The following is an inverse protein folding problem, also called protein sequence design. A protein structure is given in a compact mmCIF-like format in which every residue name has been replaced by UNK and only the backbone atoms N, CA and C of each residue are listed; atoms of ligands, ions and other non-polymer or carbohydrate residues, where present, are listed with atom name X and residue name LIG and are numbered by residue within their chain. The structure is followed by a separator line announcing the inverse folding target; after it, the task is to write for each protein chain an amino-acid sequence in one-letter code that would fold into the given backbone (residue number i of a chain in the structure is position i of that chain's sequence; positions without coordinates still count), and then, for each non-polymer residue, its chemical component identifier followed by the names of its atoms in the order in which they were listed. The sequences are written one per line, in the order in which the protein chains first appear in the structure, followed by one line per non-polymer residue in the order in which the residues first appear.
data_IF_647467695514
#
_entry.id   IF_647467695514
#
_cell.length_a   1.000
_cell.length_b   1.000
_cell.length_c   1.000
_cell.angle_alpha   90.00
_cell.angle_beta   90.00
_cell.angle_gamma   90.00
#
_symmetry.space_group_name_H-M   'P 1'
#
loop_
_entity.id
_entity.type
_entity.pdbx_description
1 polymer ?
#
# COMPACT_ATOMS: atom_id res chain seq x y z
N UNK A 1 -19.57 -22.12 -18.55
CA UNK A 1 -20.39 -23.15 -17.33
C UNK A 1 -21.06 -21.95 -16.37
N UNK A 2 -22.45 -21.61 -16.45
CA UNK A 2 -23.53 -21.53 -16.18
C UNK A 2 -23.86 -21.97 -14.83
N UNK A 3 -23.07 -20.96 -13.24
CA UNK A 3 -24.01 -21.67 -11.71
C UNK A 3 -25.15 -21.37 -11.95
N UNK A 4 -26.01 -22.98 -11.55
CA UNK A 4 -27.05 -22.72 -12.03
C UNK A 4 -27.97 -22.35 -10.50
N UNK A 5 -28.88 -21.01 -11.23
CA UNK A 5 -29.50 -20.27 -9.67
C UNK A 5 -30.10 -21.22 -8.32
N UNK A 6 -29.96 -22.48 -8.85
CA UNK A 6 -30.67 -23.45 -7.50
C UNK A 6 -29.26 -23.03 -5.96
N UNK A 7 -28.50 -24.01 -6.52
CA UNK A 7 -27.01 -23.41 -6.05
C UNK A 7 -27.00 -22.54 -5.53
N UNK A 8 -27.02 -21.03 -5.97
CA UNK A 8 -26.96 -19.82 -5.64
C UNK A 8 -27.59 -19.56 -4.29
N UNK A 9 -29.49 -20.16 -4.51
CA UNK A 9 -30.56 -19.87 -3.66
C UNK A 9 -29.57 -20.40 -2.70
N UNK A 10 -29.06 -21.67 -2.81
CA UNK A 10 -28.88 -22.42 -1.34
C UNK A 10 -28.10 -22.15 -0.79
N UNK A 11 -27.27 -21.58 -1.34
CA UNK A 11 -25.75 -20.83 -0.56
C UNK A 11 -26.37 -19.93 0.44
N UNK A 12 -27.01 -18.63 -0.61
CA UNK A 12 -27.57 -17.93 0.46
C UNK A 12 -28.60 -17.92 1.52
N UNK A 13 -29.15 -19.12 1.37
CA UNK A 13 -30.23 -19.34 2.27
C UNK A 13 -29.23 -20.21 3.53
N UNK A 14 -28.76 -20.93 3.04
CA UNK A 14 -28.18 -21.35 4.18
C UNK A 14 -26.20 -20.60 4.54
N UNK A 15 -25.88 -20.03 4.05
CA UNK A 15 -25.08 -19.07 4.77
C UNK A 15 -25.41 -17.58 4.96
N UNK A 16 -26.57 -17.11 4.40
CA UNK A 16 -26.93 -15.68 4.69
C UNK A 16 -27.22 -15.02 6.11
N UNK A 17 -27.83 -16.13 7.10
CA UNK A 17 -28.02 -15.93 8.30
C UNK A 17 -26.52 -15.73 9.26
N UNK A 18 -25.59 -16.60 8.91
CA UNK A 18 -24.58 -16.39 9.32
C UNK A 18 -23.81 -15.00 8.70
N UNK A 19 -23.94 -14.59 7.13
CA UNK A 19 -22.88 -14.22 6.55
C UNK A 19 -23.49 -12.54 6.82
N UNK A 20 -24.84 -12.11 6.29
CA UNK A 20 -25.63 -10.83 6.55
C UNK A 20 -25.15 -10.03 8.06
N UNK A 21 -25.79 -10.12 9.29
CA UNK A 21 -24.89 -9.72 10.49
C UNK A 21 -23.48 -8.85 10.00
N UNK A 22 -23.00 -10.22 9.59
CA UNK A 22 -21.22 -9.61 9.56
C UNK A 22 -21.35 -8.61 8.28
N UNK A 23 -21.79 -8.96 7.44
CA UNK A 23 -21.38 -7.62 6.17
C UNK A 23 -22.44 -6.36 6.95
N UNK A 24 -23.35 -6.72 7.12
CA UNK A 24 -24.25 -5.47 8.03
C UNK A 24 -23.31 -4.64 8.76
N UNK A 25 -22.43 -5.38 9.89
CA UNK A 25 -21.60 -4.77 10.59
C UNK A 25 -20.65 -4.48 10.53
N UNK A 26 -20.08 -5.05 9.15
CA UNK A 26 -18.48 -4.19 8.43
C UNK A 26 -18.97 -2.65 7.51
N UNK A 27 -20.44 -2.63 6.68
CA UNK A 27 -20.97 -1.83 6.41
C UNK A 27 -20.70 -0.71 7.41
N UNK A 28 -21.54 -0.87 8.15
CA UNK A 28 -21.59 0.22 8.95
C UNK A 28 -20.26 0.96 9.51
N UNK A 29 -19.31 -0.19 9.96
CA UNK A 29 -17.96 0.36 10.68
C UNK A 29 -17.08 0.87 9.15
N UNK A 30 -17.24 0.37 7.88
CA UNK A 30 -16.95 1.52 6.80
C UNK A 30 -17.62 2.74 6.54
N UNK A 31 -18.74 3.00 6.74
CA UNK A 31 -19.88 4.03 6.24
C UNK A 31 -19.33 5.48 7.67
N UNK A 32 -19.30 4.65 8.86
CA UNK A 32 -18.79 5.35 10.31
C UNK A 32 -17.32 5.94 9.67
N UNK A 33 -16.02 5.24 9.49
CA UNK A 33 -14.93 5.86 8.84
C UNK A 33 -15.00 6.65 7.52
N UNK A 34 -15.81 6.39 7.02
CA UNK A 34 -15.81 7.28 5.59
C UNK A 34 -16.38 8.62 6.37
N UNK A 35 -17.52 8.58 7.24
CA UNK A 35 -18.04 9.97 7.84
C UNK A 35 -17.45 10.93 8.97
N UNK A 36 -16.36 10.05 9.67
CA UNK A 36 -15.00 10.73 10.41
C UNK A 36 -14.02 10.94 9.19
N UNK A 37 -13.68 10.68 8.45
CA UNK A 37 -12.39 11.00 7.23
C UNK A 37 -13.43 12.91 6.96
N UNK A 38 -14.29 12.53 6.59
CA UNK A 38 -15.22 14.14 6.22
C UNK A 38 -14.99 15.02 6.88
N UNK A 39 -15.53 14.41 8.30
CA UNK A 39 -15.42 15.68 9.38
C UNK A 39 -13.92 16.21 9.73
N UNK A 40 -13.17 14.78 9.78
CA UNK A 40 -11.92 15.65 9.45
C UNK A 40 -11.14 16.85 9.17
N UNK A 41 -11.30 16.23 7.88
CA UNK A 41 -11.39 17.10 6.60
C UNK A 41 -11.94 18.82 6.68
N UNK A 42 -13.10 18.57 7.32
CA UNK A 42 -13.87 19.94 7.25
C UNK A 42 -13.14 20.60 9.15
N UNK A 43 -12.50 19.46 9.81
CA UNK A 43 -11.98 20.97 10.92
C UNK A 43 -10.66 21.27 10.82
N UNK A 44 -10.32 20.88 9.48
CA UNK A 44 -8.72 21.44 9.31
C UNK A 44 -7.64 20.76 10.28
N UNK A 45 -7.96 19.92 10.81
CA UNK A 45 -6.84 19.28 11.88
C UNK A 45 -6.15 17.89 11.39
N UNK A 46 -6.24 17.60 9.81
CA UNK A 46 -5.92 16.16 9.08
C UNK A 46 -5.09 17.30 7.96
N UNK A 47 -4.09 16.81 7.66
CA UNK A 47 -3.08 17.05 6.76
C UNK A 47 -4.04 17.60 5.69
N UNK A 48 -4.15 18.94 5.09
CA UNK A 48 -4.96 19.12 4.40
C UNK A 48 -4.73 18.01 3.25
N UNK A 49 -5.89 17.72 2.56
CA UNK A 49 -6.29 16.95 1.69
C UNK A 49 -5.22 17.68 0.46
N UNK A 50 -3.96 17.25 0.27
CA UNK A 50 -3.00 18.02 -0.44
C UNK A 50 -3.50 17.35 -1.93
N UNK A 51 -4.54 17.41 -3.13
CA UNK A 51 -4.51 17.22 -4.23
C UNK A 51 -3.43 17.76 -4.37
N UNK A 52 -2.26 17.30 -5.21
CA UNK A 52 -1.26 17.19 -5.32
C UNK A 52 -1.19 16.62 -7.24
N UNK A 53 -0.12 18.33 -7.63
CA UNK A 53 -0.29 18.19 -9.09
C UNK A 53 0.39 16.56 -9.40
N UNK A 54 0.66 15.85 -9.89
CA UNK A 54 1.11 14.65 -10.57
C UNK A 54 2.67 14.97 -10.98
N UNK A 55 3.26 14.05 -10.44
CA UNK A 55 4.64 14.59 -10.79
C UNK A 55 4.85 14.20 -12.71
N UNK A 56 5.65 14.23 -13.69
CA UNK A 56 5.71 13.73 -14.88
C UNK A 56 6.26 12.62 -14.66
N UNK A 57 6.73 12.29 -13.73
CA UNK A 57 7.57 10.57 -13.77
C UNK A 57 6.32 9.74 -13.49
N UNK A 58 5.50 10.10 -12.13
CA UNK A 58 4.09 9.78 -12.33
C UNK A 58 2.86 9.92 -13.43
N UNK A 59 2.88 11.00 -13.80
CA UNK A 59 1.73 10.41 -15.31
C UNK A 59 2.97 9.67 -15.99
N UNK A 60 4.36 9.54 -16.46
CA UNK A 60 4.37 8.88 -17.60
C UNK A 60 4.92 7.32 -17.23
N UNK A 61 4.65 6.72 -15.76
CA UNK A 61 4.49 5.87 -15.73
C UNK A 61 3.31 5.30 -15.56
N UNK A 62 2.02 6.03 -15.23
CA UNK A 62 0.56 6.06 -15.31
C UNK A 62 0.28 5.69 -16.73
N UNK A 63 0.89 7.11 -17.67
CA UNK A 63 0.42 6.34 -18.98
C UNK A 63 1.39 5.27 -19.63
N UNK A 64 2.18 4.47 -19.31
CA UNK A 64 2.86 3.01 -19.60
C UNK A 64 2.06 2.57 -19.36
N UNK A 65 1.04 2.29 -18.01
CA UNK A 65 0.73 1.20 -17.84
C UNK A 65 -0.77 1.32 -18.92
N UNK A 66 -1.02 2.37 -18.93
CA UNK A 66 -2.65 2.51 -19.49
C UNK A 66 -2.35 2.19 -20.70
N UNK A 67 -1.10 2.34 -21.23
CA UNK A 67 -0.88 2.05 -22.48
C UNK A 67 -0.55 0.22 -22.57
N UNK A 68 0.05 -0.04 -21.87
CA UNK A 68 -0.21 -2.02 -21.49
C UNK A 68 -1.70 -2.19 -21.67
N UNK A 69 -2.32 -1.78 -20.61
CA UNK A 69 -4.18 -1.94 -20.67
C UNK A 69 -4.81 -1.96 -21.86
N UNK A 70 -4.44 -0.95 -22.63
CA UNK A 70 -5.01 -0.63 -23.92
C UNK A 70 -4.22 -1.31 -25.08
N UNK A 71 -3.11 -1.80 -24.90
CA UNK A 71 -2.51 -2.78 -25.75
C UNK A 71 -3.11 -4.20 -25.58
N UNK A 72 -3.29 -4.52 -24.31
CA UNK A 72 -4.20 -6.01 -24.15
C UNK A 72 -5.31 -5.93 -24.58
N UNK A 73 -6.12 -4.67 -24.34
CA UNK A 73 -7.42 -4.85 -24.88
C UNK A 73 -7.41 -4.44 -26.11
N UNK A 74 -6.47 -4.25 -27.17
CA UNK A 74 -6.36 -4.40 -28.73
C UNK A 74 -5.79 -5.57 -28.60
N UNK A 75 -5.08 -6.32 -28.60
CA UNK A 75 -4.79 -7.96 -28.48
C UNK A 75 -5.75 -8.58 -28.33
N UNK A 76 -7.02 -8.35 -27.33
CA UNK A 76 -8.20 -8.99 -27.62
C UNK A 76 -8.93 -9.03 -28.79
N UNK A 77 -9.00 -8.63 -30.35
CA UNK A 77 -9.74 -8.51 -30.94
C UNK A 77 -11.20 -7.61 -31.53
N UNK A 78 -11.13 -7.13 -30.16
CA UNK A 78 -12.50 -6.51 -29.58
C UNK A 78 -12.41 -5.29 -31.16
N UNK A 79 -11.21 -4.67 -31.74
CA UNK A 79 -11.38 -3.73 -32.56
C UNK A 79 -11.32 -4.18 -34.13
N UNK A 80 -12.11 -4.20 -34.92
CA UNK A 80 -12.26 -4.75 -36.21
C UNK A 80 -10.94 -4.48 -37.05
N UNK A 81 -10.37 -5.87 -37.77
CA UNK A 81 -9.35 -5.40 -38.64
C UNK A 81 -9.18 -4.61 -39.64
N UNK A 82 -10.33 -4.08 -40.33
CA UNK A 82 -10.17 -2.26 -40.94
C UNK A 82 -10.01 -1.03 -39.80
N UNK A 83 -10.26 -1.04 -38.50
CA UNK A 83 -9.66 -0.09 -38.25
C UNK A 83 -8.28 -0.25 -37.93
N UNK A 84 -8.04 -1.54 -37.49
CA UNK A 84 -6.65 -1.92 -37.28
C UNK A 84 -5.82 -1.73 -38.26
N UNK A 85 -5.88 -1.96 -39.57
CA UNK A 85 -5.04 -1.75 -40.23
C UNK A 85 -5.18 0.19 -40.53
N UNK A 86 -6.19 0.91 -40.40
CA UNK A 86 -6.27 2.09 -40.43
C UNK A 86 -5.53 2.96 -39.56
N UNK A 87 -4.93 2.04 -38.32
CA UNK A 87 -4.40 2.92 -37.70
C UNK A 87 -2.99 2.41 -37.20
N UNK A 88 -2.60 1.56 -38.37
CA UNK A 88 -1.28 0.91 -38.65
C UNK A 88 -0.62 0.24 -37.54
N UNK A 89 -1.76 -0.45 -36.95
CA UNK A 89 -1.35 -0.90 -35.68
C UNK A 89 -0.46 -1.98 -35.87
N UNK A 90 0.95 -2.18 -35.11
CA UNK A 90 1.77 -3.45 -35.10
C UNK A 90 1.37 -4.44 -35.12
N UNK A 91 1.80 -5.77 -36.10
CA UNK A 91 1.31 -6.95 -36.18
C UNK A 91 1.16 -7.58 -35.09
N UNK A 92 1.87 -7.56 -34.24
CA UNK A 92 2.01 -8.48 -32.97
C UNK A 92 0.50 -8.02 -31.53
N UNK A 93 0.04 -6.42 -32.08
CA UNK A 93 -1.29 -6.14 -31.56
C UNK A 93 -2.42 -6.50 -32.23
N UNK A 94 -2.41 -6.91 -33.37
CA UNK A 94 -3.40 -7.78 -34.23
C UNK A 94 -3.66 -9.07 -33.58
N UNK A 95 -5.13 -9.64 -33.80
CA UNK A 95 -5.50 -11.16 -33.69
C UNK A 95 -4.76 -11.60 -35.25
N UNK A 96 -4.35 -12.89 -34.86
CA UNK A 96 -3.54 -13.47 -36.57
C UNK A 96 -4.71 -13.83 -37.12
N UNK A 97 -4.88 -13.73 -38.00
CA UNK A 97 -5.89 -14.62 -39.08
C UNK A 97 -5.65 -15.82 -39.36
N UNK A 98 -7.46 -16.40 -39.01
CA UNK A 98 -7.54 -17.84 -39.10
C UNK A 98 -7.76 -18.30 -40.55
N UNK A 99 -7.00 -18.75 -40.90
CA UNK A 99 -6.97 -19.54 -42.31
C UNK A 99 -7.95 -19.89 -42.71
N UNK A 100 -8.94 -20.75 -41.94
CA UNK A 100 -10.62 -21.38 -42.29
C UNK A 100 -11.14 -20.30 -42.39
N UNK A 101 -11.42 -19.48 -41.64
CA UNK A 101 -12.52 -17.76 -41.56
C UNK A 101 -11.92 -17.40 -42.92
N UNK A 102 -10.46 -17.07 -43.28
CA UNK A 102 -10.08 -15.95 -44.29
C UNK A 102 -11.19 -17.16 -45.71
N UNK A 103 -10.37 -18.46 -45.67
CA UNK A 103 -10.50 -18.99 -46.94
C UNK A 103 -12.29 -19.53 -46.69
N UNK A 104 -13.26 -19.17 -45.93
CA UNK A 104 -14.42 -19.92 -45.90
C UNK A 104 -14.53 -21.51 -46.08
N UNK A 105 -13.51 -22.01 -45.81
CA UNK A 105 -13.02 -23.69 -45.84
C UNK A 105 -13.29 -24.72 -44.44
N UNK A 106 -14.46 -25.68 -44.90
CA UNK A 106 -14.31 -26.37 -44.02
C UNK A 106 -13.29 -27.10 -43.70
N UNK A 107 -13.01 -27.51 -42.07
CA UNK A 107 -11.98 -28.26 -41.45
C UNK A 107 -11.58 -29.53 -42.30
N UNK A 108 -12.40 -30.29 -42.72
CA UNK A 108 -11.85 -31.03 -43.64
C UNK A 108 -11.31 -31.08 -45.08
N UNK A 109 -11.16 -30.19 -45.50
CA UNK A 109 -11.10 -29.36 -47.09
C UNK A 109 -9.44 -29.93 -47.46
N UNK A 110 -9.04 -30.26 -48.57
CA UNK A 110 -8.28 -31.13 -49.23
C UNK A 110 -6.60 -29.85 -48.96
N UNK A 111 -5.80 -29.57 -47.83
CA UNK A 111 -4.92 -28.67 -48.11
C UNK A 111 -4.57 -27.40 -48.85
N UNK A 112 -4.16 -27.98 -50.15
CA UNK A 112 -4.32 -27.81 -51.66
C UNK A 112 -4.78 -26.83 -51.77
N UNK A 113 -6.15 -27.36 -51.47
CA UNK A 113 -7.75 -26.10 -52.12
C UNK A 113 -8.07 -25.07 -51.07
N UNK A 114 -7.23 -25.57 -49.42
CA UNK A 114 -7.09 -23.84 -48.78
C UNK A 114 -6.05 -22.95 -49.54
N UNK A 115 -5.05 -23.33 -49.02
CA UNK A 115 -4.23 -22.94 -49.81
C UNK A 115 -3.64 -22.48 -50.97
N UNK A 116 -4.76 -22.69 -51.88
CA UNK A 116 -4.94 -21.99 -53.31
C UNK A 116 -5.77 -20.36 -53.32
N UNK A 117 -6.86 -21.17 -52.12
CA UNK A 117 -7.77 -19.88 -52.24
C UNK A 117 -6.77 -18.63 -50.95
N UNK A 118 -5.95 -19.10 -50.14
CA UNK A 118 -5.21 -18.35 -49.70
C UNK A 118 -4.66 -17.64 -50.14
N UNK A 119 -3.52 -18.03 -51.25
CA UNK A 119 -3.02 -16.89 -52.36
C UNK A 119 -3.95 -15.76 -52.78
N UNK A 120 -4.33 -16.81 -53.67
CA UNK A 120 -5.78 -16.07 -54.45
C UNK A 120 -6.63 -14.93 -53.28
N UNK A 121 -5.86 -14.53 -51.76
CA UNK A 121 -6.01 -13.18 -51.22
C UNK A 121 -5.08 -12.41 -50.77
N UNK A 122 -4.02 -13.14 -50.73
CA UNK A 122 -2.85 -12.50 -50.65
C UNK A 122 -2.23 -11.85 -51.76
N UNK A 123 -1.74 -10.78 -51.77
CA UNK A 123 -0.58 -9.78 -52.50
C UNK A 123 0.18 -10.68 -53.05
N UNK A 124 -0.08 -10.41 -54.80
CA UNK A 124 1.18 -10.46 -55.58
C UNK A 124 0.38 -12.36 -55.92
N UNK A 125 -0.87 -12.93 -55.29
CA UNK A 125 -0.69 -14.68 -55.35
C UNK A 125 -0.02 -15.42 -54.95
N UNK A 126 1.26 -14.90 -54.17
CA UNK A 126 1.84 -15.42 -53.96
C UNK A 126 1.75 -15.81 -51.89
N UNK A 127 1.47 -16.82 -51.81
CA UNK A 127 1.63 -17.41 -50.79
C UNK A 127 3.02 -16.58 -49.51
N UNK A 128 3.12 -16.13 -48.45
CA UNK A 128 4.15 -15.85 -47.28
C UNK A 128 4.74 -17.10 -46.89
N UNK A 129 5.96 -16.61 -46.39
CA UNK A 129 6.74 -17.77 -45.70
C UNK A 129 6.17 -18.49 -44.46
N UNK A 130 5.16 -17.89 -43.51
CA UNK A 130 4.38 -18.11 -42.46
C UNK A 130 3.47 -19.13 -43.14
N UNK A 131 2.90 -18.64 -44.51
CA UNK A 131 1.67 -19.45 -44.69
C UNK A 131 2.47 -20.51 -45.59
N UNK A 132 2.97 -20.95 -45.99
CA UNK A 132 4.06 -22.24 -46.41
C UNK A 132 4.39 -23.20 -45.49
N UNK A 133 4.82 -22.30 -44.69
CA UNK A 133 5.57 -22.89 -43.12
C UNK A 133 3.95 -23.92 -42.21
N UNK A 134 3.06 -23.40 -42.42
CA UNK A 134 1.29 -23.66 -42.26
C UNK A 134 1.30 -24.69 -43.10
N UNK A 135 1.38 -24.51 -44.76
CA UNK A 135 0.96 -25.78 -45.36
C UNK A 135 1.40 -27.12 -45.12
N UNK A 136 2.85 -26.74 -44.88
CA UNK A 136 3.42 -28.07 -44.53
C UNK A 136 3.00 -29.12 -43.53
N UNK A 137 2.23 -27.97 -42.57
CA UNK A 137 2.13 -28.75 -41.03
C UNK A 137 0.60 -29.28 -41.02
N UNK A 138 -0.31 -28.64 -41.75
CA UNK A 138 -1.80 -28.29 -42.01
C UNK A 138 -2.22 -29.86 -42.48
N UNK A 139 -1.71 -30.72 -42.66
CA UNK A 139 -1.55 -32.00 -43.56
C UNK A 139 -2.81 -32.98 -43.24
N UNK A 140 -2.73 -33.09 -41.82
CA UNK A 140 -3.54 -33.80 -41.16
C UNK A 140 -5.03 -33.27 -40.48
N UNK A 141 -6.19 -34.19 -40.08
CA UNK A 141 -6.74 -33.79 -39.47
C UNK A 141 -6.59 -33.55 -38.10
N UNK A 142 -5.44 -34.23 -37.19
CA UNK A 142 -4.79 -34.18 -36.25
C UNK A 142 -4.09 -32.73 -35.91
N UNK A 143 -3.19 -32.36 -36.66
CA UNK A 143 -2.87 -31.03 -36.65
C UNK A 143 -3.46 -29.73 -36.64
N UNK A 144 -4.73 -30.29 -37.70
CA UNK A 144 -5.80 -28.94 -37.75
C UNK A 144 -6.32 -28.74 -36.71
N UNK A 145 -6.58 -29.88 -35.87
CA UNK A 145 -7.50 -29.71 -34.39
C UNK A 145 -6.77 -29.03 -33.50
N UNK A 146 -4.99 -29.44 -33.54
CA UNK A 146 -3.99 -28.43 -32.85
C UNK A 146 -4.33 -27.41 -33.19
N UNK A 147 -4.03 -26.94 -34.18
CA UNK A 147 -4.70 -25.38 -34.98
C UNK A 147 -4.97 -24.59 -34.25
N UNK A 148 -6.72 -24.89 -33.94
CA UNK A 148 -7.27 -24.64 -33.45
C UNK A 148 -7.36 -24.30 -31.97
N UNK A 149 -6.00 -25.50 -31.21
CA UNK A 149 -6.35 -24.44 -29.82
C UNK A 149 -5.32 -24.11 -29.75
N UNK A 150 -4.07 -23.76 -30.13
CA UNK A 150 -3.03 -23.35 -30.06
C UNK A 150 -2.40 -22.33 -30.94
N UNK A 151 -3.02 -22.24 -32.09
CA UNK A 151 -2.74 -21.11 -32.85
C UNK A 151 -2.17 -21.39 -34.17
N UNK A 152 -1.70 -20.24 -34.95
CA UNK A 152 -0.91 -20.25 -35.99
C UNK A 152 0.45 -19.99 -35.87
N UNK A 153 1.24 -19.21 -34.80
CA UNK A 153 2.61 -19.27 -34.69
C UNK A 153 2.93 -20.91 -33.54
N UNK A 154 2.53 -21.25 -32.95
CA UNK A 154 3.15 -22.41 -32.31
C UNK A 154 2.91 -23.57 -33.54
N UNK A 155 2.30 -23.39 -34.26
CA UNK A 155 2.16 -24.74 -35.81
C UNK A 155 3.06 -24.52 -36.65
N UNK A 156 3.45 -23.09 -36.92
CA UNK A 156 4.36 -22.98 -38.36
C UNK A 156 5.74 -22.88 -37.31
N UNK A 157 5.88 -22.31 -36.44
CA UNK A 157 7.64 -22.17 -36.16
C UNK A 157 7.64 -22.89 -34.50
N UNK A 158 7.20 -23.90 -34.34
CA UNK A 158 7.85 -25.07 -33.45
C UNK A 158 8.90 -25.69 -33.83
N UNK A 159 10.20 -25.40 -33.51
CA UNK A 159 11.34 -26.20 -34.15
C UNK A 159 11.20 -28.01 -33.96
N UNK A 160 10.97 -28.29 -32.88
CA UNK A 160 10.89 -29.64 -32.14
C UNK A 160 9.34 -30.48 -32.08
N UNK A 161 8.21 -29.56 -32.77
CA UNK A 161 7.41 -30.20 -32.96
C UNK A 161 6.64 -31.81 -33.92
N UNK A 162 7.90 -31.56 -34.85
CA UNK A 162 7.63 -33.21 -35.47
C UNK A 162 7.53 -32.82 -36.72
N UNK A 163 7.64 -33.38 -38.27
CA UNK A 163 7.05 -33.05 -39.71
C UNK A 163 7.99 -32.20 -40.37
N UNK A 164 8.87 -31.40 -39.47
CA UNK A 164 10.31 -30.66 -40.32
C UNK A 164 10.99 -30.38 -39.47
N UNK A 165 12.72 -30.20 -40.50
CA UNK A 165 13.78 -29.78 -39.82
C UNK A 165 14.69 -31.30 -38.57
N UNK A 166 14.80 -30.73 -37.22
CA UNK A 166 15.66 -31.96 -36.74
C UNK A 166 15.49 -32.85 -36.68
N UNK A 167 13.69 -32.90 -36.17
CA UNK A 167 12.99 -34.11 -35.61
C UNK A 167 11.97 -34.60 -37.26
N UNK A 168 12.27 -34.41 -38.59
CA UNK A 168 11.68 -34.88 -39.49
C UNK A 168 11.54 -35.94 -39.28
N UNK A 169 12.01 -37.36 -38.64
CA UNK A 169 11.80 -38.70 -38.53
C UNK A 169 10.63 -39.00 -37.94
N UNK A 170 10.13 -37.81 -36.11
CA UNK A 170 9.40 -38.18 -35.55
C UNK A 170 8.54 -37.43 -35.94
N UNK A 171 7.29 -38.63 -35.43
CA UNK A 171 5.78 -38.71 -35.66
C UNK A 171 5.02 -37.14 -35.07
N UNK A 172 4.44 -36.33 -35.11
CA UNK A 172 3.74 -35.34 -34.51
C UNK A 172 3.15 -35.50 -32.87
N UNK A 173 3.87 -34.71 -32.52
CA UNK A 173 3.89 -34.97 -30.74
C UNK A 173 2.69 -33.61 -29.70
N UNK A 174 1.32 -34.21 -29.52
CA UNK A 174 0.36 -33.02 -28.70
C UNK A 174 0.94 -32.51 -27.83
N UNK A 175 2.35 -33.47 -26.61
CA UNK A 175 2.90 -33.07 -26.11
C UNK A 175 3.44 -31.55 -26.48
N UNK A 176 4.38 -31.99 -27.35
CA UNK A 176 4.99 -30.82 -27.80
C UNK A 176 5.22 -29.43 -27.93
N UNK A 177 3.72 -29.50 -28.88
CA UNK A 177 3.41 -28.26 -29.23
C UNK A 177 2.56 -27.54 -27.78
N UNK A 178 2.11 -28.65 -26.89
CA UNK A 178 1.97 -27.77 -25.66
C UNK A 178 2.86 -27.28 -24.69
N UNK A 179 3.97 -28.43 -24.72
CA UNK A 179 5.21 -27.41 -23.93
C UNK A 179 5.73 -25.95 -24.42
N UNK A 180 5.96 -26.21 -26.22
CA UNK A 180 5.85 -24.51 -26.59
C UNK A 180 5.04 -23.63 -26.36
N UNK A 181 3.86 -23.94 -26.75
CA UNK A 181 2.43 -23.10 -25.96
C UNK A 181 2.64 -22.80 -25.02
N UNK A 182 3.06 -23.50 -23.78
CA UNK A 182 3.22 -23.16 -22.57
C UNK A 182 4.04 -21.97 -22.28
N UNK A 183 5.02 -21.74 -23.17
CA UNK A 183 6.20 -20.56 -23.19
C UNK A 183 5.28 -19.76 -23.05
N UNK A 184 5.04 -19.49 -24.52
CA UNK A 184 3.99 -18.11 -24.69
C UNK A 184 3.33 -17.55 -24.19
N UNK A 185 2.46 -18.98 -23.90
CA UNK A 185 1.10 -18.57 -22.75
C UNK A 185 1.74 -17.49 -21.67
N UNK A 186 2.90 -18.60 -20.43
CA UNK A 186 3.54 -17.83 -19.68
C UNK A 186 3.92 -16.45 -19.71
N UNK A 187 4.47 -16.18 -20.61
CA UNK A 187 5.31 -15.17 -21.15
C UNK A 187 4.50 -14.07 -20.60
N UNK A 188 3.18 -13.66 -21.56
CA UNK A 188 2.04 -12.95 -21.23
C UNK A 188 1.97 -12.27 -19.59
N UNK A 189 1.73 -13.56 -18.88
CA UNK A 189 1.46 -13.84 -17.69
C UNK A 189 2.58 -13.38 -16.59
N UNK A 190 3.66 -13.50 -17.21
CA UNK A 190 4.76 -13.25 -16.12
C UNK A 190 5.24 -11.86 -16.84
N UNK A 191 4.98 -11.54 -17.98
CA UNK A 191 5.32 -9.93 -18.12
C UNK A 191 4.16 -9.15 -17.05
N UNK A 192 3.18 -9.42 -17.58
CA UNK A 192 2.32 -8.45 -16.29
C UNK A 192 2.33 -8.47 -14.62
N UNK A 193 2.80 -9.63 -14.12
CA UNK A 193 3.49 -9.83 -13.03
C UNK A 193 5.01 -8.77 -12.86
N UNK A 194 6.12 -8.74 -13.92
CA UNK A 194 6.81 -7.53 -14.15
C UNK A 194 6.33 -6.08 -13.77
N UNK A 195 5.29 -6.04 -14.62
CA UNK A 195 4.75 -4.90 -14.82
C UNK A 195 4.20 -4.56 -13.67
N UNK A 196 3.51 -5.45 -13.08
CA UNK A 196 2.60 -4.89 -11.31
C UNK A 196 3.62 -4.32 -10.78
N UNK A 197 4.88 -5.22 -10.58
CA UNK A 197 5.91 -5.21 -9.46
C UNK A 197 6.75 -4.10 -10.08
N UNK A 198 6.69 -3.55 -11.12
CA UNK A 198 7.34 -2.10 -10.90
C UNK A 198 6.52 -0.96 -11.12
N UNK A 199 4.90 -1.00 -11.11
CA UNK A 199 4.47 0.12 -11.03
C UNK A 199 4.13 0.63 -9.65
N UNK A 200 3.81 -0.82 -9.14
CA UNK A 200 3.35 -0.63 -7.37
C UNK A 200 5.02 -0.26 -6.74
N UNK A 201 5.81 -0.03 -6.98
CA UNK A 201 7.53 0.51 -6.10
C UNK A 201 7.11 1.78 -5.88
N UNK A 202 7.26 2.38 -5.10
CA UNK A 202 6.93 3.60 -4.48
C UNK A 202 8.16 4.18 -5.23
N UNK A 203 9.34 3.51 -5.60
CA UNK A 203 10.72 4.23 -5.46
C UNK A 203 10.26 4.52 -7.44
N UNK A 204 9.83 3.77 -8.18
CA UNK A 204 9.50 3.93 -9.42
C UNK A 204 8.29 4.86 -9.55
N UNK A 205 7.11 5.02 -9.09
CA UNK A 205 6.20 5.67 -8.96
C UNK A 205 6.44 6.99 -8.87
N UNK A 206 6.84 7.06 -7.28
CA UNK A 206 6.40 8.34 -6.76
C UNK A 206 7.86 8.93 -6.66
N UNK A 207 8.98 8.61 -6.99
CA UNK A 207 10.32 9.01 -7.31
C UNK A 207 10.68 9.01 -5.64
N UNK A 208 12.19 9.59 -5.68
CA UNK A 208 12.93 9.89 -3.99
C UNK A 208 12.10 10.53 -3.16
N UNK A 209 11.77 9.89 -1.92
CA UNK A 209 11.78 10.97 -0.75
C UNK A 209 12.60 12.48 -0.45
N UNK A 210 11.84 13.62 -0.77
CA UNK A 210 12.77 14.70 -0.54
C UNK A 210 13.40 15.16 -1.66
N UNK A 211 13.47 14.83 -2.77
CA UNK A 211 14.02 15.72 -4.08
C UNK A 211 13.06 16.78 -4.61
N UNK A 212 11.60 16.64 -4.41
CA UNK A 212 10.97 17.44 -5.10
C UNK A 212 10.91 18.88 -4.16
N UNK A 213 10.78 19.19 -2.51
CA UNK A 213 10.75 20.16 -1.55
C UNK A 213 12.01 20.97 -1.61
N UNK A 214 13.46 20.43 -1.72
CA UNK A 214 14.95 21.03 -1.57
C UNK A 214 15.09 21.53 -2.83
N UNK A 215 14.39 21.71 -3.81
CA UNK A 215 15.39 22.73 -5.04
C UNK A 215 14.31 24.00 -5.19
N UNK A 216 13.73 24.38 -4.29
CA UNK A 216 13.15 26.02 -3.93
C UNK A 216 14.24 27.05 -3.18
N UNK A 217 14.74 27.60 -3.86
CA UNK A 217 15.93 28.40 -3.30
C UNK A 217 15.37 29.38 -2.40
N UNK A 218 14.69 29.15 -0.73
CA UNK A 218 14.13 29.72 0.24
C UNK A 218 13.45 28.97 1.50
N UNK A 219 14.09 27.61 1.46
CA UNK A 219 12.90 26.76 2.42
C UNK A 219 13.65 26.74 3.67
N UNK A 220 14.52 27.68 4.72
CA UNK A 220 15.14 27.72 5.70
C UNK A 220 14.06 27.83 6.54
N UNK A 221 12.48 28.28 6.40
CA UNK A 221 11.44 29.02 7.80
C UNK A 221 10.31 27.55 7.13
N UNK A 222 10.16 26.81 6.64
CA UNK A 222 9.40 25.57 6.38
C UNK A 222 9.48 24.62 6.80
N UNK A 223 9.36 24.41 8.23
CA UNK A 223 9.60 22.95 8.81
C UNK A 223 8.36 22.29 8.97
N UNK A 224 7.30 22.99 9.31
CA UNK A 224 5.36 22.26 9.02
C UNK A 224 5.00 21.75 7.20
N UNK A 225 5.30 22.80 6.56
CA UNK A 225 5.33 21.97 5.26
C UNK A 225 6.08 21.27 4.39
N UNK A 226 7.48 20.95 4.98
CA UNK A 226 7.86 19.81 4.14
C UNK A 226 7.37 18.46 5.09
N UNK A 227 7.24 18.26 6.59
CA UNK A 227 6.89 17.76 7.13
C UNK A 227 5.63 16.88 6.80
N UNK A 228 4.38 18.28 5.99
CA UNK A 228 3.17 17.87 5.43
C UNK A 228 3.67 17.55 3.71
N UNK A 229 4.49 17.74 3.55
CA UNK A 229 4.71 16.54 2.30
C UNK A 229 5.30 15.31 2.40
N UNK A 230 6.24 15.36 3.20
CA UNK A 230 7.03 13.86 3.51
C UNK A 230 5.87 12.75 3.83
N UNK A 231 4.73 13.61 4.54
CA UNK A 231 3.53 12.95 5.27
C UNK A 231 2.64 12.50 3.95
N UNK A 232 2.37 12.96 3.40
CA UNK A 232 1.93 12.61 1.85
C UNK A 232 2.23 11.72 1.19
N UNK A 233 3.77 11.82 0.65
CA UNK A 233 4.38 10.94 0.34
C UNK A 233 4.28 9.67 1.03
N UNK A 234 4.31 9.50 1.93
CA UNK A 234 4.67 7.74 3.32
C UNK A 234 2.67 7.68 2.77
N UNK A 235 1.78 8.48 2.52
CA UNK A 235 0.99 7.65 2.59
C UNK A 235 0.52 7.10 1.24
N UNK A 236 0.72 7.99 0.00
CA UNK A 236 0.46 7.58 -1.41
C UNK A 236 1.53 6.41 -1.40
N UNK A 237 3.04 5.95 -0.98
CA UNK A 237 3.46 4.92 -0.98
C UNK A 237 2.89 3.82 -0.48
N UNK A 238 2.15 3.91 0.62
CA UNK A 238 1.71 2.60 1.69
C UNK A 238 0.65 2.41 0.76
N UNK A 239 -0.29 2.85 0.52
CA UNK A 239 -1.35 3.02 -1.10
C UNK A 239 -1.56 1.75 -2.09
N UNK A 240 -0.06 2.46 -2.69
CA UNK A 240 0.48 2.24 -3.37
C UNK A 240 0.64 0.40 -3.42
N UNK A 241 1.64 0.18 -2.24
CA UNK A 241 2.38 -0.70 -2.08
C UNK A 241 1.21 -1.78 -1.73
N UNK A 242 0.12 -1.57 -1.37
CA UNK A 242 -1.19 -2.35 -0.82
C UNK A 242 -1.73 -3.08 -2.15
N UNK A 243 -1.42 -2.96 -3.40
CA UNK A 243 -2.20 -3.15 -3.98
C UNK A 243 -1.10 -4.17 -4.62
N UNK A 244 -0.24 -4.58 -4.47
CA UNK A 244 0.93 -5.36 -5.35
C UNK A 244 0.37 -6.56 -5.03
N UNK A 245 -0.09 -7.04 -3.83
CA UNK A 245 -0.22 -8.52 -3.31
C UNK A 245 -1.62 -9.00 -4.03
N UNK A 246 -2.63 -7.87 -4.23
CA UNK A 246 -4.06 -8.28 -4.32
C UNK A 246 -3.59 -8.39 -6.07
N UNK A 247 -3.25 -7.36 -6.36
CA UNK A 247 -3.01 -7.56 -8.19
C UNK A 247 -2.02 -8.61 -8.55
N UNK A 248 -1.06 -9.22 -7.74
CA UNK A 248 -0.14 -10.13 -8.03
C UNK A 248 -0.88 -11.73 -7.84
N UNK A 249 -1.71 -11.51 -7.14
CA UNK A 249 -2.68 -13.23 -6.50
C UNK A 249 -3.41 -13.12 -7.78
N UNK A 250 -4.32 -11.83 -8.53
CA UNK A 250 -4.93 -12.34 -9.66
C UNK A 250 -4.46 -12.35 -10.87
N UNK A 251 -3.60 -11.62 -10.82
CA UNK A 251 -2.58 -12.37 -12.12
C UNK A 251 -2.02 -13.39 -12.07
N UNK A 252 -2.07 -14.48 -11.32
CA UNK A 252 -1.56 -15.44 -11.26
C UNK A 252 -3.10 -16.69 -10.72
N UNK A 253 -3.96 -15.80 -10.32
CA UNK A 253 -5.31 -16.62 -10.89
C UNK A 253 -5.44 -16.29 -12.20
N UNK A 254 -5.83 -15.69 -12.80
CA UNK A 254 -5.78 -15.76 -14.56
C UNK A 254 -4.24 -16.58 -15.18
N UNK A 255 -3.56 -16.24 -14.63
CA UNK A 255 -2.43 -17.48 -15.55
C UNK A 255 -2.82 -19.12 -14.70
N UNK A 256 -3.09 -19.19 -13.67
CA UNK A 256 -3.70 -20.97 -13.46
C UNK A 256 -4.87 -21.03 -14.49
N UNK A 257 -5.85 -20.30 -14.46
CA UNK A 257 -7.19 -19.99 -15.29
C UNK A 257 -7.10 -20.42 -17.01
N UNK A 258 -6.21 -19.76 -17.40
CA UNK A 258 -5.62 -20.19 -18.70
C UNK A 258 -5.41 -20.97 -18.79
N UNK A 259 -3.97 -21.39 -18.20
CA UNK A 259 -3.33 -22.87 -18.31
C UNK A 259 -4.13 -23.82 -18.22
N UNK A 260 -5.27 -24.07 -17.21
CA UNK A 260 -6.90 -25.12 -16.90
C UNK A 260 -6.96 -24.68 -17.98
N UNK A 261 -7.72 -23.85 -18.41
CA UNK A 261 -8.53 -24.40 -19.78
C UNK A 261 -7.72 -24.25 -20.81
N UNK A 262 -6.84 -24.27 -21.49
CA UNK A 262 -6.07 -24.85 -22.19
C UNK A 262 -5.76 -26.07 -22.68
N UNK A 263 -5.34 -26.82 -21.18
CA UNK A 263 -4.68 -28.21 -21.01
C UNK A 263 -6.16 -28.87 -20.94
N UNK A 264 -7.48 -28.68 -20.31
CA UNK A 264 -8.70 -29.46 -20.04
C UNK A 264 -9.67 -29.22 -21.50
N UNK A 265 -8.79 -28.44 -22.57
CA UNK A 265 -9.86 -28.34 -23.60
C UNK A 265 -10.21 -29.39 -24.18
N UNK A 266 -11.12 -30.38 -24.93
CA UNK A 266 -10.92 -31.31 -25.36
C UNK A 266 -10.79 -30.85 -27.28
N UNK A 267 -10.26 -30.92 -27.87
CA UNK A 267 -10.28 -30.84 -29.11
C UNK A 267 -10.51 -31.78 -29.99
N UNK A 268 -10.90 -33.19 -29.44
CA UNK A 268 -12.22 -34.07 -30.24
C UNK A 268 -12.97 -33.46 -30.96
N UNK A 269 -13.76 -32.07 -30.19
CA UNK A 269 -14.86 -31.96 -30.48
C UNK A 269 -14.80 -31.38 -31.89
N UNK A 270 -14.44 -30.69 -32.45
CA UNK A 270 -14.23 -30.08 -33.57
C UNK A 270 -13.80 -31.43 -34.68
N UNK A 271 -13.40 -32.24 -34.85
CA UNK A 271 -13.55 -33.64 -35.23
C UNK A 271 -14.56 -33.94 -35.99
N UNK A 272 -15.54 -33.37 -35.45
CA UNK A 272 -16.66 -34.06 -35.79
C UNK A 272 -17.63 -32.79 -36.33
N UNK A 273 -17.25 -31.86 -36.88
CA UNK A 273 -17.70 -30.74 -36.95
C UNK A 273 -17.71 -30.77 -38.79
N UNK A 274 -18.62 -30.35 -39.82
CA UNK A 274 -19.15 -31.01 -40.81
C UNK A 274 -18.81 -29.29 -41.63
N UNK A 275 -19.55 -28.50 -40.64
CA UNK A 275 -19.59 -26.73 -41.10
C UNK A 275 -18.88 -26.22 -40.65
N UNK A 276 -18.24 -24.95 -41.12
CA UNK A 276 -17.06 -24.10 -40.51
C UNK A 276 -18.10 -23.27 -39.73
N UNK A 277 -19.55 -23.25 -39.34
CA UNK A 277 -19.87 -22.29 -37.98
C UNK A 277 -20.39 -23.71 -36.58
N UNK A 278 -20.17 -24.47 -36.69
CA UNK A 278 -20.12 -25.80 -35.88
C UNK A 278 -18.43 -26.01 -35.60
N UNK A 279 -17.65 -25.28 -36.07
CA UNK A 279 -16.00 -25.15 -35.49
C UNK A 279 -15.84 -24.31 -33.92
N UNK A 280 -15.33 -24.82 -33.29
CA UNK A 280 -14.68 -23.83 -31.86
C UNK A 280 -14.04 -23.59 -31.95
N UNK A 281 -13.71 -22.28 -32.35
CA UNK A 281 -12.33 -21.47 -32.69
C UNK A 281 -11.63 -21.20 -31.11
N UNK A 282 -11.38 -21.60 -30.17
CA UNK A 282 -10.60 -22.04 -28.68
C UNK A 282 -10.13 -20.83 -28.73
N UNK A 283 -8.72 -21.45 -29.14
CA UNK A 283 -7.26 -20.31 -29.38
C UNK A 283 -7.99 -18.88 -29.32
N UNK A 284 -8.50 -18.54 -30.42
CA UNK A 284 -8.89 -16.56 -30.96
C UNK A 284 -9.99 -16.55 -29.69
N UNK A 285 -10.70 -17.31 -29.14
CA UNK A 285 -12.13 -16.83 -28.04
C UNK A 285 -11.04 -16.65 -27.11
N UNK A 286 -10.26 -17.88 -26.58
CA UNK A 286 -9.41 -17.28 -25.35
C UNK A 286 -8.13 -16.37 -25.59
N UNK A 287 -7.99 -15.71 -26.88
CA UNK A 287 -6.78 -14.71 -27.05
C UNK A 287 -7.99 -13.68 -26.59
N UNK A 288 -9.25 -13.08 -26.86
CA UNK A 288 -9.91 -12.26 -26.65
C UNK A 288 -10.19 -12.28 -24.96
N UNK A 289 -10.41 -13.37 -24.34
CA UNK A 289 -10.86 -13.48 -22.74
C UNK A 289 -9.45 -13.54 -22.26
N UNK A 290 -8.27 -13.44 -22.70
CA UNK A 290 -6.92 -13.25 -22.37
C UNK A 290 -6.47 -11.75 -22.00
N UNK A 291 -6.83 -11.35 -23.55
CA UNK A 291 -6.77 -9.70 -23.56
C UNK A 291 -7.57 -9.08 -22.70
N UNK A 292 -8.89 -8.94 -22.91
CA UNK A 292 -10.36 -8.53 -22.04
C UNK A 292 -9.85 -8.52 -20.69
N UNK A 293 -9.74 -9.67 -19.67
CA UNK A 293 -8.81 -9.48 -18.20
C UNK A 293 -7.70 -9.36 -17.92
N UNK A 294 -6.62 -8.92 -18.74
CA UNK A 294 -5.52 -8.39 -18.51
C UNK A 294 -5.33 -7.12 -18.51
N UNK A 295 -6.10 -6.90 -19.52
CA UNK A 295 -6.57 -4.86 -20.43
C UNK A 295 -7.48 -4.26 -18.96
N UNK A 296 -8.30 -5.17 -18.38
CA UNK A 296 -8.89 -4.79 -17.34
C UNK A 296 -8.60 -4.53 -15.87
N UNK A 297 -7.44 -5.36 -15.71
CA UNK A 297 -6.42 -5.64 -14.64
C UNK A 297 -5.61 -4.70 -14.64
N UNK A 298 -4.62 -4.42 -15.85
CA UNK A 298 -3.79 -3.29 -15.47
C UNK A 298 -4.28 -1.95 -15.99
N UNK A 299 -5.82 -1.72 -16.80
CA UNK A 299 -6.43 -0.52 -16.61
C UNK A 299 -6.78 -0.40 -14.87
N UNK A 300 -7.46 -0.85 -14.14
CA UNK A 300 -8.30 -1.08 -13.32
C UNK A 300 -6.78 -0.57 -12.29
N UNK A 301 -5.92 -1.12 -12.28
CA UNK A 301 -4.62 -1.39 -11.43
C UNK A 301 -4.00 0.51 -11.96
N UNK A 302 -4.07 1.28 -12.85
CA UNK A 302 -3.65 2.27 -13.48
C UNK A 302 -4.40 3.79 -12.70
N UNK A 303 -5.77 3.25 -12.79
CA UNK A 303 -7.25 3.65 -11.85
C UNK A 303 -6.62 4.12 -10.44
N UNK A 304 -6.32 2.84 -9.90
CA UNK A 304 -6.35 3.02 -8.53
C UNK A 304 -4.77 3.57 -8.30
N UNK A 305 -4.21 3.61 -8.82
CA UNK A 305 -2.61 3.91 -8.55
C UNK A 305 -2.52 5.28 -8.48
N UNK A 306 -3.25 6.19 -10.22
CA UNK A 306 -3.27 7.15 -10.10
C UNK A 306 -4.15 7.82 -9.05
N UNK A 307 -5.16 7.27 -8.23
CA UNK A 307 -5.84 7.73 -7.08
C UNK A 307 -4.81 8.10 -5.69
N UNK A 308 -4.11 6.74 -5.61
CA UNK A 308 -2.79 6.58 -4.50
C UNK A 308 -2.13 7.83 -5.03
N UNK A 309 -1.15 7.75 -5.93
CA UNK A 309 -0.38 8.65 -6.33
C UNK A 309 -0.55 10.58 -6.35
N UNK A 310 -2.10 10.82 -6.89
CA UNK A 310 -2.21 12.39 -6.72
C UNK A 310 -2.87 12.77 -5.80
N UNK A 311 -2.98 12.19 -4.57
CA UNK A 311 -3.42 12.26 -3.22
C UNK A 311 -5.30 12.28 -3.04
N UNK A 312 -5.65 11.69 -4.47
CA UNK A 312 -7.58 11.64 -3.99
C UNK A 312 -7.66 9.91 -3.16
N UNK A 313 -6.77 9.56 -2.91
CA UNK A 313 -7.35 8.36 -1.91
C UNK A 313 -7.84 9.18 -0.58
N UNK A 314 -7.72 10.29 -0.26
CA UNK A 314 -8.30 11.22 0.71
C UNK A 314 -9.23 12.04 0.14
N UNK A 315 -9.69 11.90 -0.65
CA UNK A 315 -11.14 12.61 -1.31
C UNK A 315 -12.26 12.31 -0.78
N UNK A 316 -13.24 13.27 -0.15
CA UNK A 316 -14.48 13.13 0.10
C UNK A 316 -15.14 12.73 -0.29
N UNK A 317 -15.19 12.98 -2.00
CA UNK A 317 -15.98 12.96 -3.36
C UNK A 317 -15.98 11.09 -3.44
N UNK A 318 -14.74 10.25 -2.86
CA UNK A 318 -14.54 8.89 -2.53
C UNK A 318 -15.09 8.25 -1.72
N UNK A 319 -15.28 8.83 -0.74
CA UNK A 319 -16.63 8.63 0.32
C UNK A 319 -16.24 7.11 0.38
N UNK A 320 -17.40 6.07 0.57
CA UNK A 320 -17.16 4.31 0.87
C UNK A 320 -16.31 3.63 0.12
N UNK A 321 -16.24 4.26 -1.16
CA UNK A 321 -15.03 3.50 -2.27
C UNK A 321 -13.76 3.71 -1.93
N UNK A 322 -13.11 4.79 -0.89
CA UNK A 322 -12.02 5.36 -0.99
C UNK A 322 -11.54 4.39 0.09
N UNK A 323 -12.63 4.31 1.15
CA UNK A 323 -12.57 3.42 2.53
C UNK A 323 -12.38 1.62 1.93
N UNK A 324 -13.08 1.30 1.12
CA UNK A 324 -12.94 -0.03 0.79
C UNK A 324 -11.80 -0.05 -0.62
N UNK A 325 -11.33 0.57 -0.75
CA UNK A 325 -10.16 0.43 -1.60
C UNK A 325 -8.73 0.89 -1.27
N UNK A 326 -8.52 1.41 -0.17
CA UNK A 326 -7.54 2.18 0.54
C UNK A 326 -7.69 2.12 2.16
N UNK A 327 -8.26 1.55 2.58
CA UNK A 327 -8.65 1.11 4.07
C UNK A 327 -8.24 2.43 4.86
N UNK A 328 -7.79 1.72 6.25
CA UNK A 328 -7.87 3.02 7.62
C UNK A 328 -6.78 3.54 6.78
N UNK A 329 -6.19 5.13 6.97
CA UNK A 329 -4.89 5.76 6.99
C UNK A 329 -4.18 5.17 7.63
N UNK A 330 -2.92 4.72 7.26
CA UNK A 330 -1.86 4.12 7.90
C UNK A 330 -1.12 4.85 8.98
N UNK A 331 -0.72 4.66 9.96
CA UNK A 331 -0.23 5.17 11.10
C UNK A 331 1.13 5.95 10.92
N UNK A 332 1.34 7.48 11.11
CA UNK A 332 2.19 8.23 10.90
C UNK A 332 3.39 7.58 10.75
N UNK A 333 4.89 7.78 9.82
CA UNK A 333 6.30 7.06 10.29
C UNK A 333 6.52 7.16 11.37
N UNK A 334 7.30 6.71 12.18
CA UNK A 334 8.43 6.71 12.98
C UNK A 334 8.97 7.97 13.24
N UNK A 335 9.52 8.14 12.20
CA UNK A 335 10.13 9.55 12.10
C UNK A 335 9.36 10.67 12.05
N UNK A 336 8.14 10.92 11.30
CA UNK A 336 7.15 11.63 11.52
C UNK A 336 6.62 12.12 13.26
N UNK A 337 6.22 10.86 13.97
CA UNK A 337 6.05 11.14 15.34
C UNK A 337 7.27 11.66 16.00
N UNK A 338 8.25 11.11 16.07
CA UNK A 338 9.46 11.90 16.56
C UNK A 338 9.55 13.51 16.24
N UNK A 339 9.43 13.59 15.45
CA UNK A 339 9.43 15.09 14.80
C UNK A 339 8.43 16.19 15.00
N UNK A 340 7.45 15.29 14.88
CA UNK A 340 6.27 16.30 15.83
C UNK A 340 6.08 16.78 17.36
N UNK A 341 6.82 15.58 18.19
CA UNK A 341 6.85 14.96 19.76
C UNK A 341 8.31 16.45 19.81
N UNK A 342 9.36 16.01 19.30
CA UNK A 342 10.49 17.12 19.28
C UNK A 342 10.20 18.42 18.50
N UNK A 343 9.21 18.85 17.72
CA UNK A 343 8.92 20.37 17.25
C UNK A 343 7.64 20.21 18.85
N UNK A 344 7.11 19.81 19.22
CA UNK A 344 5.90 20.23 20.43
C UNK A 344 6.94 20.43 21.46
N UNK A 345 8.05 19.33 22.02
CA UNK A 345 8.81 20.10 23.47
C UNK A 345 9.51 21.08 22.62
N UNK A 346 10.08 21.34 21.96
CA UNK A 346 10.88 22.77 21.41
C UNK A 346 9.72 24.05 21.33
N UNK A 347 8.71 23.93 21.42
CA UNK A 347 7.80 24.89 21.64
C UNK A 347 7.42 25.12 23.26
N UNK A 348 7.15 23.97 23.93
CA UNK A 348 7.51 23.81 25.68
C UNK A 348 8.79 24.72 26.27
N UNK A 349 9.65 24.21 25.70
CA UNK A 349 11.18 24.95 25.98
C UNK A 349 11.03 26.14 25.82
N UNK A 350 10.56 26.63 24.70
CA UNK A 350 10.87 28.20 24.51
C UNK A 350 9.20 28.94 25.04
N UNK A 351 8.40 28.55 25.63
CA UNK A 351 7.49 29.19 26.28
C UNK A 351 8.28 29.06 28.34
N UNK A 352 8.58 27.76 28.46
CA UNK A 352 9.55 27.65 29.48
C UNK A 352 10.26 28.84 30.03
N UNK A 353 11.79 28.84 29.13
CA UNK A 353 12.55 29.67 28.25
C UNK A 353 11.67 31.68 28.58
N UNK A 354 10.44 31.59 28.00
CA UNK A 354 10.00 32.87 27.92
C UNK A 354 9.69 33.46 29.48
N UNK A 355 8.71 31.82 30.06
CA UNK A 355 8.49 32.10 31.36
C UNK A 355 9.89 32.68 32.54
N UNK A 356 10.66 31.85 32.06
CA UNK A 356 12.42 31.70 32.91
C UNK A 356 12.54 33.63 33.10
N UNK A 357 12.95 33.89 31.64
CA UNK A 357 13.34 35.51 31.45
C UNK A 357 12.11 36.24 32.15
N UNK A 358 10.77 36.16 31.94
CA UNK A 358 10.21 37.12 32.74
C UNK A 358 9.89 37.03 34.30
N UNK A 359 9.94 35.71 34.97
CA UNK A 359 10.55 35.27 36.24
C UNK A 359 11.88 36.05 36.63
N UNK A 360 12.70 35.97 35.81
CA UNK A 360 14.48 36.58 36.43
C UNK A 360 13.91 38.04 36.35
N UNK A 361 13.28 38.67 35.01
CA UNK A 361 13.55 40.53 35.20
C UNK A 361 12.24 40.38 36.19
N UNK A 362 11.39 40.04 36.58
CA UNK A 362 9.94 40.60 37.61
C UNK A 362 11.16 40.29 39.20
N UNK A 363 12.15 39.24 39.06
CA UNK A 363 13.10 39.36 40.15
C UNK A 363 14.05 40.44 40.37
N UNK A 364 14.90 40.86 39.52
CA UNK A 364 15.61 41.89 38.60
C UNK A 364 14.79 43.21 39.50
N UNK A 365 13.74 43.25 38.88
CA UNK A 365 13.11 44.76 39.24
C UNK A 365 12.78 44.74 40.13
N UNK A 366 13.35 46.15 40.63
CA UNK A 366 12.89 46.49 42.75
C UNK A 366 11.04 46.67 42.38
N UNK A 367 10.63 47.42 41.72
CA UNK A 367 9.58 47.31 41.57
C UNK A 367 8.41 46.32 41.72
N UNK A 368 8.75 45.24 40.34
CA UNK A 368 7.99 44.51 40.40
C UNK A 368 7.81 43.05 41.19
N UNK A 369 9.71 43.20 42.23
CA UNK A 369 9.90 42.08 43.26
C UNK A 369 8.97 42.79 44.41
N UNK A 370 8.73 44.11 44.48
CA UNK A 370 7.74 44.73 46.02
C UNK A 370 6.17 44.23 45.08
N UNK A 371 6.34 44.35 44.31
CA UNK A 371 4.61 44.43 43.74
C UNK A 371 4.34 42.44 43.90
N UNK A 372 5.36 41.44 43.70
CA UNK A 372 5.06 40.25 43.29
C UNK A 372 5.13 40.06 44.86
N UNK A 373 5.85 40.68 46.27
CA UNK A 373 6.23 40.27 47.58
C UNK A 373 4.76 40.21 47.93
N UNK A 374 4.00 41.63 47.74
CA UNK A 374 2.64 41.96 48.56
C UNK A 374 1.63 41.75 47.88
N UNK A 375 1.66 40.87 46.65
CA UNK A 375 0.43 40.06 46.23
C UNK A 375 0.58 38.81 46.68
N UNK A 376 2.16 38.21 47.22
CA UNK A 376 2.00 36.69 47.80
C UNK A 376 1.85 37.01 48.98
N UNK A 377 2.08 37.92 49.72
CA UNK A 377 1.79 37.99 51.31
C UNK A 377 0.39 38.65 51.46
N UNK A 378 -0.51 39.36 50.49
CA UNK A 378 -1.79 39.48 51.12
C UNK A 378 -2.29 38.03 50.48
N UNK A 379 -1.95 37.03 49.27
CA UNK A 379 -2.80 35.77 49.04
C UNK A 379 -2.42 35.08 50.50
N UNK A 380 -1.32 35.19 51.10
CA UNK A 380 -1.24 34.22 52.51
C UNK A 380 -1.86 35.12 53.77
N UNK A 381 -2.35 35.59 53.19
CA UNK A 381 -3.00 36.37 54.75
C UNK A 381 -4.42 36.10 54.21
N UNK A 382 -4.81 36.80 53.22
CA UNK A 382 -6.56 35.94 52.65
C UNK A 382 -6.66 34.43 53.09
N UNK A 383 -5.84 33.85 52.74
CA UNK A 383 -5.68 31.92 52.97
C UNK A 383 -5.84 32.00 54.42
N UNK A 384 -5.13 32.79 55.53
CA UNK A 384 -5.14 32.71 57.26
C UNK A 384 -5.91 33.03 57.39
N UNK A 385 -7.03 34.27 56.72
CA UNK A 385 -8.12 34.63 57.41
C UNK A 385 -9.39 33.41 56.55
N UNK A 386 -9.12 33.47 55.51
CA UNK A 386 -10.23 32.09 54.89
C UNK A 386 -9.80 30.92 56.10
N UNK A 387 -8.59 30.64 56.49
CA UNK A 387 -8.70 29.29 57.39
C UNK A 387 -9.14 29.57 58.60
N UNK A 388 -9.55 30.84 59.57
CA UNK A 388 -9.87 30.72 60.55
C UNK A 388 -11.42 31.26 60.46
N UNK A 389 -11.98 31.26 59.39
CA UNK A 389 -13.71 30.85 59.24
C UNK A 389 -13.60 28.92 59.48
N UNK A 390 -15.27 29.27 60.59
CA UNK A 390 -15.58 27.83 61.53
C UNK A 390 -15.59 26.74 60.14
N UNK A 391 -16.22 27.39 59.21
CA UNK A 391 -17.52 25.97 57.89
C UNK A 391 -16.22 26.05 57.23
N UNK A 392 -14.97 26.59 56.74
CA UNK A 392 -13.56 26.57 56.06
C UNK A 392 -13.11 25.25 56.25
N UNK A 393 -12.86 25.23 57.97
CA UNK A 393 -11.91 24.54 58.91
C UNK A 393 -12.68 23.46 58.84
N UNK A 394 -13.92 23.25 59.27
CA UNK A 394 -14.61 22.01 59.65
C UNK A 394 -14.66 21.67 57.93
N UNK A 395 -14.86 22.08 56.73
CA UNK A 395 -14.99 21.56 55.47
C UNK A 395 -13.77 20.78 54.62
N UNK A 396 -12.56 21.17 55.47
CA UNK A 396 -11.11 20.88 55.02
C UNK A 396 -10.63 19.69 55.79
N UNK A 397 -11.69 19.79 57.24
CA UNK A 397 -11.17 18.71 58.32
C UNK A 397 -12.15 16.82 57.79
N UNK A 398 -13.35 17.50 56.99
CA UNK A 398 -13.94 16.79 56.74
C UNK A 398 -13.75 16.14 55.31
N UNK A 399 -13.25 16.94 54.18
CA UNK A 399 -12.57 16.83 53.01
C UNK A 399 -11.22 15.88 53.41
N UNK A 400 -10.20 15.65 53.97
CA UNK A 400 -9.01 15.15 54.78
C UNK A 400 -9.45 14.31 55.30
N UNK A 401 -10.55 14.05 55.89
CA UNK A 401 -10.75 12.60 57.03
C UNK A 401 -11.84 11.58 55.83
N UNK A 402 -12.55 12.11 54.79
CA UNK A 402 -13.54 11.30 54.33
C UNK A 402 -13.56 11.56 52.58
N UNK A 403 -12.66 12.21 52.19
CA UNK A 403 -13.07 12.50 50.42
C UNK A 403 -11.54 12.68 50.07
N UNK A 404 -10.55 12.85 50.99
CA UNK A 404 -9.13 12.80 50.16
C UNK A 404 -7.94 11.89 51.15
N UNK A 405 -7.18 11.04 50.33
CA UNK A 405 -6.26 10.45 50.86
C UNK A 405 -4.77 10.67 50.47
N UNK A 406 -4.34 11.14 51.65
CA UNK A 406 -3.47 11.91 51.47
C UNK A 406 -1.80 11.20 50.89
N UNK A 407 -2.13 9.84 51.55
CA UNK A 407 -0.69 8.80 50.94
C UNK A 407 -0.42 8.44 50.10
N UNK A 408 -2.05 8.61 49.08
CA UNK A 408 -2.23 8.43 47.71
C UNK A 408 -1.35 9.41 46.88
N UNK A 409 -2.55 10.96 47.37
CA UNK A 409 -1.21 11.83 46.73
C UNK A 409 -0.44 12.48 46.48
N UNK A 410 0.40 11.76 47.91
CA UNK A 410 2.01 12.09 48.35
C UNK A 410 2.68 11.14 47.36
N UNK A 411 2.12 9.40 47.24
CA UNK A 411 2.48 8.50 46.24
C UNK A 411 2.71 9.16 44.95
N UNK A 412 1.50 9.47 44.29
CA UNK A 412 1.20 10.21 43.00
C UNK A 412 1.95 11.35 42.59
N UNK A 413 2.43 12.71 43.31
CA UNK A 413 3.49 13.10 43.35
C UNK A 413 4.99 12.82 43.82
N UNK A 414 5.32 11.79 43.93
CA UNK A 414 6.66 11.52 44.10
C UNK A 414 6.69 10.83 42.69
N UNK A 415 6.14 9.97 42.08
CA UNK A 415 5.93 9.42 40.68
C UNK A 415 5.75 10.52 40.13
N UNK A 416 5.09 11.37 39.90
CA UNK A 416 5.26 12.43 39.17
C UNK A 416 6.67 12.94 39.05
N UNK A 417 7.54 13.78 40.03
CA UNK A 417 8.16 13.97 40.36
C UNK A 417 9.93 13.16 39.64
N UNK A 418 9.60 11.99 40.36
CA UNK A 418 10.95 10.96 39.55
C UNK A 418 10.61 10.83 38.03
N UNK A 419 9.24 10.90 37.60
CA UNK A 419 9.10 10.92 35.61
C UNK A 419 9.39 11.91 34.86
N UNK A 420 9.34 13.56 36.11
CA UNK A 420 10.40 14.77 35.35
C UNK A 420 11.16 15.38 35.27
N UNK A 421 11.86 14.56 36.89
CA UNK A 421 13.64 14.66 36.83
C UNK A 421 14.23 13.36 36.53
N UNK A 422 14.64 12.51 35.47
CA UNK A 422 15.18 11.65 35.72
C UNK A 422 16.51 11.39 36.54
N UNK A 423 16.29 10.93 37.77
CA UNK A 423 17.53 11.10 38.64
C UNK A 423 18.21 9.82 38.35
N UNK A 424 19.64 10.81 37.87
CA UNK A 424 20.81 9.85 37.42
C UNK A 424 21.29 8.68 38.42
N UNK A 425 20.11 7.51 38.80
CA UNK A 425 20.56 6.76 39.62
C UNK A 425 21.65 6.14 39.51
N UNK A 426 23.07 6.45 40.07
CA UNK A 426 24.31 5.63 40.76
C UNK A 426 24.02 4.31 40.43
N UNK A 427 24.41 2.87 39.92
CA UNK A 427 24.08 1.43 39.93
C UNK A 427 24.44 0.88 41.65
N UNK A 428 23.69 0.47 42.05
CA UNK A 428 23.45 0.20 44.12
C UNK A 428 24.88 -0.91 43.95
N UNK A 429 25.97 -0.51 44.75
CA UNK A 429 26.96 -1.05 45.19
C UNK A 429 26.54 -2.70 45.91
N UNK A 430 27.10 -3.36 45.46
CA UNK A 430 26.21 -4.76 46.09
C UNK A 430 26.40 -4.74 47.67
N UNK A 431 25.26 -5.67 47.83
CA UNK A 431 25.13 -5.92 49.12
C UNK A 431 26.08 -7.15 49.75
N UNK A 432 26.91 -5.82 50.37
CA UNK A 432 28.14 -6.70 51.62
C UNK A 432 27.64 -7.55 52.91
N UNK A 433 26.77 -9.01 52.65
CA UNK A 433 25.93 -9.33 54.22
C UNK A 433 26.97 -9.11 55.19
N UNK A 434 26.51 -8.22 56.34
CA UNK A 434 26.83 -8.66 57.79
C UNK A 434 26.25 -10.08 58.54
N UNK A 435 27.38 -10.73 58.80
CA UNK A 435 27.24 -11.88 60.08
C UNK A 435 27.27 -11.65 61.72
N UNK A 436 26.20 -12.15 62.33
CA UNK A 436 25.94 -11.54 63.56
C UNK A 436 26.33 -12.55 64.15
N UNK A 437 27.16 -12.07 65.62
CA UNK A 437 27.54 -12.58 66.82
C UNK A 437 28.61 -13.21 67.64
N UNK A 438 28.81 -13.27 68.84
CA UNK A 438 28.18 -12.77 69.90
C UNK A 438 29.23 -12.00 71.28
N UNK A 439 28.51 -10.96 71.79
CA UNK A 439 28.51 -10.66 73.45
C UNK A 439 29.73 -10.39 73.97
N UNK A 440 29.92 -8.71 74.08
CA UNK A 440 30.18 -8.10 75.32
C UNK A 440 31.55 -8.14 76.55
N UNK A 441 31.60 -7.18 77.47
CA UNK A 441 31.72 -5.53 77.53
C UNK A 441 33.33 -5.33 77.85
N UNK A 442 33.80 -4.08 78.99
CA UNK A 442 33.19 -2.88 78.93
C UNK A 442 33.74 -1.58 78.85
N UNK A 443 33.33 -0.61 79.54
CA UNK A 443 34.04 0.56 80.40
C UNK A 443 34.14 1.95 79.27
N UNK A 444 33.60 3.25 79.31
CA UNK A 444 33.36 4.00 79.63
C UNK A 444 33.88 5.53 80.61
N UNK A 445 33.57 6.00 79.75
CA UNK A 445 34.10 7.62 79.99
C UNK A 445 35.36 8.31 79.57
N UNK A 446 35.55 9.32 79.20
CA UNK A 446 34.89 11.01 79.45
C UNK A 446 34.74 12.30 78.02
N UNK A 447 34.08 12.67 78.07
CA UNK A 447 33.43 14.19 78.65
C UNK A 447 34.14 15.19 78.10
N UNK A 448 33.76 16.05 77.53
CA UNK A 448 34.19 17.74 77.26
C UNK A 448 35.19 18.21 76.28
N UNK A 449 35.88 19.26 75.81
CA UNK A 449 34.73 20.83 75.51
C UNK A 449 34.61 21.24 75.18
N UNK A 450 34.00 22.27 74.63
CA UNK A 450 33.48 23.36 73.28
C UNK A 450 34.27 24.49 74.07
N UNK A 451 34.40 25.77 73.49
CA UNK A 451 34.64 26.41 72.23
C UNK A 451 35.38 27.41 72.19
N UNK A 452 35.75 28.03 70.94
CA UNK A 452 36.49 28.98 71.27
C UNK A 452 36.24 29.66 69.66
N UNK A 453 36.07 30.91 69.07
CA UNK A 453 35.83 31.87 68.62
C UNK A 453 37.32 32.61 68.57
N UNK A 454 37.59 33.23 67.25
CA UNK A 454 37.98 34.41 67.33
C UNK A 454 37.98 35.21 65.68
N UNK A 455 38.31 36.37 65.53
CA UNK A 455 38.35 37.31 64.75
C UNK A 455 39.04 37.75 63.66
N UNK A 456 38.81 37.67 62.69
CA UNK A 456 39.43 39.23 61.98
C UNK A 456 40.87 38.50 60.71
N UNK A 457 40.53 38.79 59.54
CA UNK A 457 41.36 39.98 58.49
C UNK A 457 41.21 40.33 57.17
N UNK A 458 40.87 41.50 56.82
CA UNK A 458 40.36 41.89 55.63
C UNK A 458 42.01 42.08 54.56
N UNK A 459 42.29 41.21 53.91
CA UNK A 459 43.12 41.90 52.98
C UNK A 459 42.81 41.94 51.37
N UNK A 460 42.51 43.53 51.19
CA UNK A 460 43.13 44.07 50.10
C UNK A 460 44.46 43.99 49.02
N UNK A 461 44.38 44.05 47.70
CA UNK A 461 45.27 44.32 46.94
C UNK A 461 45.70 43.12 45.85
N UNK A 462 45.16 43.43 44.24
CA UNK A 462 45.08 44.87 43.96
C UNK A 462 45.06 44.47 42.56
#
# INVERSE_FOLDING_TARGET
MAIPWGALKSLVIFFGPMLLPKAISQYRRLRAEAAQRAEQQKSGSSARSVIRPLSARSAIILALLAFVAVSHLLSAGLVPSSIAGALQLPGGLSQPENVFLATQSRLQAPTDVIFNRLSGLRPNHTLTAADEALRARLASLETRLLYLQYGPSVIADCPFCGGTGVDAQSGFSAAAFSYYAMVDLLALHVFNLVIIAIVTSPLLLLGRKGKSASSAPGAAQGGAEASAADRAYDLSAAHSRQWRTPASILALVFAALDVYMVISYDRTRNARATRLTDVDFFFWTMRTYRGVASGLLMGTLAVILYWAASGLHSSPKLGLLGVLLFGPDPPPSPAHRITSVTGDLTRVKSKLNAGAIVKNTAHRDTELRVRTQTYWAREVMLVAEAMEEREVVEGINDALANRIDMQRIERDAEMYAQNVVPSFSMPPEAAAKQPQGPEQPPIVVTRSTAPTADNASVKKRK
#
